data_IF_045869059346
#
_entry.id   IF_045869059346
#
_cell.length_a   1.000
_cell.length_b   1.000
_cell.length_c   1.000
_cell.angle_alpha   90.00
_cell.angle_beta   90.00
_cell.angle_gamma   90.00
#
_symmetry.space_group_name_H-M   'P 1'
#
loop_
_entity.id
_entity.type
_entity.pdbx_description
1 polymer ?
#
# COMPACT_ATOMS: atom_id res chain seq x y z
N UNK A 1 -13.61 32.26 -89.80
CA UNK A 1 -12.47 31.13 -88.82
C UNK A 1 -11.46 31.81 -88.04
N UNK A 2 -11.86 31.96 -87.24
CA UNK A 2 -10.67 31.92 -86.14
C UNK A 2 -10.88 30.61 -85.09
N UNK A 3 -9.64 30.34 -85.10
CA UNK A 3 -8.91 28.91 -84.17
C UNK A 3 -8.83 30.02 -82.63
N UNK A 4 -9.79 29.69 -81.60
CA UNK A 4 -8.71 30.18 -80.14
C UNK A 4 -8.08 28.71 -79.47
N UNK A 5 -6.96 28.97 -79.32
CA UNK A 5 -5.91 28.20 -78.55
C UNK A 5 -6.37 28.16 -76.81
N UNK A 6 -7.07 27.19 -76.87
CA UNK A 6 -7.26 27.04 -74.94
C UNK A 6 -6.41 26.06 -74.38
N UNK A 7 -5.42 26.95 -73.59
CA UNK A 7 -3.89 25.87 -72.41
C UNK A 7 -4.92 26.19 -71.47
N UNK A 8 -5.18 24.65 -71.04
CA UNK A 8 -4.78 24.00 -70.17
C UNK A 8 -3.85 23.71 -69.34
N UNK A 9 -3.83 24.80 -68.10
CA UNK A 9 -3.05 24.45 -66.65
C UNK A 9 -3.48 23.34 -65.63
N UNK A 10 -2.92 22.08 -66.10
CA UNK A 10 -2.90 20.97 -64.91
C UNK A 10 -1.91 21.65 -63.74
N UNK A 11 -2.82 21.92 -62.58
CA UNK A 11 -2.46 21.99 -61.33
C UNK A 11 -2.17 20.75 -60.98
N UNK A 12 -1.06 20.43 -60.44
CA UNK A 12 -0.32 18.96 -60.20
C UNK A 12 -0.51 19.60 -58.48
N UNK A 13 -1.80 19.25 -57.93
CA UNK A 13 -1.60 19.58 -56.16
C UNK A 13 -1.22 18.33 -55.52
N UNK A 14 -0.08 18.59 -54.95
CA UNK A 14 0.58 17.39 -54.34
C UNK A 14 -0.12 17.39 -52.83
N UNK A 15 -0.75 16.56 -52.61
CA UNK A 15 -1.56 16.32 -51.03
C UNK A 15 -0.40 15.53 -51.02
N UNK A 16 0.03 16.25 -49.59
CA UNK A 16 1.47 15.25 -48.65
C UNK A 16 0.10 15.20 -47.78
N UNK A 17 -0.14 13.91 -47.70
CA UNK A 17 -0.78 12.83 -47.04
C UNK A 17 0.48 12.95 -45.46
N UNK A 18 0.01 13.99 -44.54
CA UNK A 18 0.89 13.52 -43.15
C UNK A 18 -0.52 12.58 -42.57
N UNK A 19 0.59 11.30 -42.99
CA UNK A 19 0.78 10.18 -41.90
C UNK A 19 0.93 10.64 -40.57
N UNK A 20 -0.10 11.38 -39.90
CA UNK A 20 -0.10 11.31 -38.44
C UNK A 20 0.17 9.78 -37.96
N UNK A 21 1.44 8.98 -37.80
CA UNK A 21 1.18 7.78 -36.83
C UNK A 21 0.51 8.12 -35.66
N UNK A 22 -0.47 7.71 -35.54
CA UNK A 22 -0.73 7.55 -34.24
C UNK A 22 0.19 6.55 -33.42
N UNK A 23 1.15 7.28 -32.72
CA UNK A 23 1.69 6.82 -31.55
C UNK A 23 0.85 5.91 -30.57
N UNK A 24 1.09 4.79 -30.65
CA UNK A 24 0.58 3.62 -29.97
C UNK A 24 0.95 3.79 -28.60
N UNK A 25 -0.19 4.51 -27.69
CA UNK A 25 0.10 4.63 -26.14
C UNK A 25 0.89 3.54 -25.37
N UNK A 26 1.57 4.00 -24.55
CA UNK A 26 2.34 2.89 -24.14
C UNK A 26 1.55 2.36 -22.88
N UNK A 27 1.53 0.99 -22.66
CA UNK A 27 0.06 0.31 -21.42
C UNK A 27 1.16 -0.03 -20.59
N UNK A 28 0.34 -0.35 -19.52
CA UNK A 28 0.84 -0.75 -18.26
C UNK A 28 -0.32 -1.41 -17.70
N UNK A 29 -0.60 -2.14 -16.99
CA UNK A 29 -1.82 -2.62 -15.85
C UNK A 29 -1.02 -2.41 -14.39
N UNK A 30 -1.43 -2.21 -13.48
CA UNK A 30 -1.86 -1.58 -12.25
C UNK A 30 -2.63 -2.46 -11.31
N UNK A 31 -2.50 -3.22 -10.07
CA UNK A 31 -3.36 -3.62 -9.36
C UNK A 31 -3.58 -2.46 -8.82
N UNK A 32 -4.91 -2.50 -8.10
CA UNK A 32 -5.58 -1.74 -7.60
C UNK A 32 -5.46 -1.94 -6.00
N UNK A 33 -5.08 -1.32 -5.33
CA UNK A 33 -5.03 -1.69 -3.82
C UNK A 33 -5.50 -2.03 -2.83
N UNK A 34 -6.16 -2.53 -2.13
CA UNK A 34 -7.04 -2.85 -1.65
C UNK A 34 -7.30 -1.77 0.12
N UNK A 35 -6.34 -1.18 -0.28
CA UNK A 35 -6.79 0.42 1.15
C UNK A 35 -6.43 1.53 0.36
N UNK A 36 -7.28 2.11 1.50
CA UNK A 36 -7.35 3.74 0.76
C UNK A 36 -5.07 4.44 0.67
N UNK A 37 -4.23 4.16 1.51
CA UNK A 37 -3.31 4.53 1.66
C UNK A 37 -1.99 3.88 0.16
N UNK A 38 -2.55 2.59 -0.08
CA UNK A 38 -1.90 2.19 -1.25
C UNK A 38 -3.15 2.54 -2.89
N UNK A 39 -3.97 2.49 -2.14
CA UNK A 39 -4.85 3.49 -3.80
C UNK A 39 -4.35 4.86 -3.87
N UNK A 40 -4.12 6.00 -2.88
CA UNK A 40 -3.48 7.06 -3.40
C UNK A 40 -2.31 6.75 -3.65
N UNK A 41 -1.20 6.36 -3.09
CA UNK A 41 0.24 5.78 -3.50
C UNK A 41 0.00 5.81 -5.27
N UNK A 42 -0.60 4.52 -5.45
CA UNK A 42 -0.49 3.78 -6.86
C UNK A 42 -1.36 5.18 -8.21
N UNK A 43 -2.22 5.95 -7.17
CA UNK A 43 -3.28 6.86 -7.83
C UNK A 43 -2.20 7.84 -8.22
N UNK A 44 -0.99 8.24 -7.81
CA UNK A 44 -0.06 9.40 -7.80
C UNK A 44 0.70 9.02 -8.78
N UNK A 45 1.00 7.64 -8.62
CA UNK A 45 1.99 7.35 -9.48
C UNK A 45 1.44 6.69 -10.89
N UNK A 46 -0.23 6.41 -11.55
CA UNK A 46 -0.62 6.51 -12.43
C UNK A 46 -0.74 7.66 -13.30
N UNK A 47 -1.48 8.59 -12.74
CA UNK A 47 -1.53 10.33 -12.89
C UNK A 47 -0.29 10.64 -13.18
N UNK A 48 0.86 10.63 -13.38
CA UNK A 48 2.54 10.70 -13.84
C UNK A 48 2.50 9.91 -14.90
N UNK A 49 2.67 8.76 -15.24
CA UNK A 49 2.79 7.72 -16.20
C UNK A 49 1.67 8.64 -16.89
N UNK A 50 0.48 8.65 -16.66
CA UNK A 50 -0.51 8.91 -18.02
C UNK A 50 -0.55 10.67 -18.57
N UNK A 51 -0.66 11.40 -17.53
CA UNK A 51 -0.33 13.15 -18.03
C UNK A 51 0.79 13.59 -18.14
N UNK A 52 1.87 12.99 -17.45
CA UNK A 52 3.43 13.25 -18.23
C UNK A 52 4.11 12.25 -18.89
N UNK A 53 4.37 11.38 -18.83
CA UNK A 53 4.80 10.09 -20.12
C UNK A 53 4.10 9.61 -21.16
N UNK A 54 3.07 9.77 -21.05
CA UNK A 54 1.90 9.54 -22.04
C UNK A 54 1.58 8.09 -21.72
N UNK A 55 1.64 7.26 -20.89
CA UNK A 55 1.29 5.92 -20.87
C UNK A 55 -0.33 5.90 -20.47
N UNK A 56 -0.94 4.51 -21.16
CA UNK A 56 -2.27 4.85 -20.49
C UNK A 56 -2.36 3.42 -19.42
N UNK A 57 -2.68 3.22 -18.13
CA UNK A 57 -2.76 2.30 -17.56
C UNK A 57 -4.07 2.14 -17.35
N UNK A 58 -4.37 0.59 -17.69
CA UNK A 58 -5.40 -0.30 -17.26
C UNK A 58 -5.60 -0.91 -15.28
N UNK A 59 -6.34 -0.45 -15.06
CA UNK A 59 -6.26 -0.67 -12.92
C UNK A 59 -7.10 -1.86 -13.24
N UNK A 60 -6.63 -3.06 -13.04
CA UNK A 60 -7.12 -4.23 -12.45
C UNK A 60 -7.16 -4.22 -10.51
N UNK A 61 -8.48 -4.48 -10.04
CA UNK A 61 -8.87 -4.80 -8.60
C UNK A 61 -7.95 -6.29 -8.71
N UNK A 62 -7.42 -6.48 -7.71
CA UNK A 62 -6.85 -7.84 -7.40
C UNK A 62 -6.67 -7.87 -5.82
N UNK A 63 -6.81 -8.41 -4.85
CA UNK A 63 -6.64 -8.64 -3.90
C UNK A 63 -5.22 -8.86 -3.22
N UNK A 64 -4.66 -8.24 -2.54
CA UNK A 64 -3.28 -8.06 -1.85
C UNK A 64 -3.00 -9.34 -1.22
N UNK A 65 -1.60 -9.85 -0.75
CA UNK A 65 -0.67 -10.90 -0.43
C UNK A 65 -0.49 -11.90 -1.64
N UNK A 66 0.05 -13.19 -1.66
CA UNK A 66 1.08 -13.73 -2.15
C UNK A 66 0.37 -13.70 -3.80
N UNK A 67 -0.91 -14.12 -3.67
CA UNK A 67 -1.32 -14.36 -5.16
C UNK A 67 -0.99 -12.77 -6.55
N UNK A 68 -1.15 -11.64 -5.45
CA UNK A 68 -0.89 -10.66 -6.14
C UNK A 68 0.69 -10.56 -6.98
N UNK A 69 1.47 -10.62 -5.75
CA UNK A 69 3.01 -11.15 -6.07
C UNK A 69 3.54 -12.07 -7.85
N UNK A 70 2.52 -13.05 -7.30
CA UNK A 70 2.75 -13.85 -8.60
C UNK A 70 2.15 -13.90 -9.88
N UNK A 71 1.11 -13.22 -9.73
CA UNK A 71 0.69 -12.51 -10.77
C UNK A 71 1.13 -11.11 -11.36
N UNK A 72 2.09 -10.69 -10.99
CA UNK A 72 3.41 -9.64 -11.16
C UNK A 72 4.15 -10.23 -11.49
N UNK A 73 4.89 -11.59 -11.15
CA UNK A 73 6.15 -12.25 -11.41
C UNK A 73 5.89 -13.43 -12.97
N UNK A 74 4.10 -13.52 -12.84
CA UNK A 74 3.95 -14.29 -14.24
C UNK A 74 3.79 -13.20 -15.39
N UNK A 75 3.81 -11.55 -14.95
CA UNK A 75 3.26 -11.02 -16.04
C UNK A 75 1.64 -10.55 -16.46
N UNK A 76 1.20 -10.83 -15.66
CA UNK A 76 -0.08 -10.70 -15.98
C UNK A 76 -0.71 -9.58 -15.26
N UNK A 77 -0.04 -8.78 -14.07
CA UNK A 77 -0.22 -7.20 -13.60
C UNK A 77 1.17 -6.84 -13.84
N UNK A 78 1.27 -5.62 -14.62
CA UNK A 78 2.89 -5.45 -14.85
C UNK A 78 3.49 -4.16 -13.27
N UNK A 79 2.60 -3.64 -12.60
CA UNK A 79 3.36 -3.41 -11.32
C UNK A 79 2.50 -3.26 -10.44
N UNK A 80 2.18 -3.13 -8.98
CA UNK A 80 1.43 -2.46 -8.08
C UNK A 80 2.27 -1.72 -7.01
N UNK A 81 1.54 -0.98 -6.27
CA UNK A 81 2.04 0.12 -5.52
C UNK A 81 2.29 0.34 -3.87
N UNK A 82 3.19 0.51 -3.28
CA UNK A 82 2.76 0.55 -1.68
C UNK A 82 3.04 -0.88 -0.93
N UNK A 83 3.89 -2.12 -1.68
CA UNK A 83 4.24 -3.00 -0.70
C UNK A 83 4.79 -2.61 0.82
N UNK A 84 4.32 -3.40 1.65
CA UNK A 84 4.67 -3.00 3.40
C UNK A 84 5.65 -4.45 3.68
N UNK A 85 7.07 -4.10 3.57
CA UNK A 85 7.69 -5.97 3.67
C UNK A 85 7.35 -6.44 5.01
N UNK A 86 7.20 -5.73 5.72
CA UNK A 86 6.86 -6.66 7.20
C UNK A 86 5.89 -7.69 7.13
N UNK A 87 4.64 -7.39 6.10
CA UNK A 87 3.96 -8.20 5.40
C UNK A 87 4.08 -9.34 4.87
N UNK A 88 4.59 -8.84 3.48
CA UNK A 88 5.01 -9.46 2.32
C UNK A 88 6.18 -10.76 2.51
N UNK A 89 5.80 -11.99 2.95
CA UNK A 89 6.30 -13.11 2.71
C UNK A 89 7.30 -13.49 1.22
N UNK A 90 6.17 -12.98 0.57
CA UNK A 90 6.64 -13.70 -0.99
C UNK A 90 8.09 -12.58 -1.20
N UNK A 91 8.39 -10.98 -0.96
CA UNK A 91 9.27 -10.39 -1.06
C UNK A 91 10.65 -11.48 -1.28
N UNK A 92 10.70 -12.09 0.45
CA UNK A 92 11.90 -12.14 0.39
C UNK A 92 12.42 -13.45 -1.08
N UNK A 93 11.69 -14.22 -0.80
CA UNK A 93 12.12 -15.28 -2.08
C UNK A 93 11.89 -14.68 -3.81
N UNK A 94 11.01 -13.35 -4.23
CA UNK A 94 10.83 -12.96 -5.34
C UNK A 94 11.96 -11.73 -5.47
N UNK A 95 12.64 -10.81 -4.50
CA UNK A 95 13.56 -10.29 -5.15
C UNK A 95 14.76 -10.17 -5.06
N UNK A 96 15.43 -10.13 -5.73
CA UNK A 96 16.69 -10.34 -5.77
C UNK A 96 17.56 -8.46 -5.87
N UNK A 97 17.68 -7.94 -5.29
CA UNK A 97 18.52 -6.32 -5.21
C UNK A 97 18.39 -6.00 -3.69
N UNK A 98 19.11 -4.60 -3.84
CA UNK A 98 19.22 -4.06 -2.62
C UNK A 98 17.75 -3.12 -2.44
N UNK A 99 17.15 -3.12 -1.71
CA UNK A 99 16.25 -1.35 -1.17
C UNK A 99 16.63 -0.58 -0.82
N UNK A 100 17.01 0.84 -1.11
CA UNK A 100 17.84 1.85 -1.28
C UNK A 100 17.05 2.88 -0.71
N UNK A 101 16.60 4.00 0.46
CA UNK A 101 15.80 4.75 1.11
C UNK A 101 16.95 5.54 1.42
N UNK A 102 16.68 7.21 1.21
CA UNK A 102 18.16 8.61 1.08
C UNK A 102 19.14 7.67 0.97
N UNK A 103 19.72 7.53 -0.54
CA UNK A 103 21.17 6.64 -0.10
C UNK A 103 21.27 5.80 0.50
N UNK A 104 20.60 5.02 1.54
CA UNK A 104 21.29 3.76 1.95
C UNK A 104 20.71 2.78 1.80
N UNK A 105 21.17 1.47 1.74
CA UNK A 105 20.14 0.00 2.09
C UNK A 105 19.76 -0.06 2.88
N UNK A 106 18.60 -0.03 2.88
CA UNK A 106 17.71 -0.20 3.93
C UNK A 106 17.31 -1.40 4.00
N UNK A 107 17.04 -2.56 3.40
CA UNK A 107 16.91 -3.92 3.28
C UNK A 107 18.21 -4.96 1.92
N UNK A 108 18.32 -5.88 2.53
CA UNK A 108 18.93 -6.60 1.22
C UNK A 108 17.82 -8.10 0.80
N UNK A 109 17.97 -8.13 -0.47
CA UNK A 109 16.68 -9.18 -0.85
C UNK A 109 17.83 -10.15 -1.92
N UNK A 110 17.44 -11.79 -1.23
CA UNK A 110 18.77 -12.55 -2.00
C UNK A 110 17.43 -13.69 -2.39
N UNK A 111 16.28 -13.12 -3.74
CA UNK A 111 15.17 -14.06 -4.21
C UNK A 111 15.97 -14.06 -5.76
N UNK A 112 14.56 -15.01 -5.81
CA UNK A 112 14.87 -15.20 -7.55
C UNK A 112 14.75 -14.09 -8.49
N UNK A 113 14.55 -12.81 -8.42
CA UNK A 113 15.03 -11.91 -9.30
C UNK A 113 13.41 -11.67 -9.91
N UNK A 114 12.44 -12.31 -10.19
CA UNK A 114 10.87 -13.12 -10.61
C UNK A 114 10.10 -11.58 -10.34
N UNK A 115 10.06 -10.10 -9.28
CA UNK A 115 9.87 -9.34 -9.11
C UNK A 115 11.57 -8.16 -9.02
N UNK A 116 11.16 -6.74 -9.78
CA UNK A 116 11.54 -5.77 -9.22
C UNK A 116 11.20 -5.24 -8.24
N UNK A 117 11.48 -4.30 -7.32
CA UNK A 117 11.03 -3.33 -6.42
C UNK A 117 11.84 -2.16 -6.45
N UNK A 118 11.07 -0.92 -6.12
CA UNK A 118 11.90 0.69 -5.94
C UNK A 118 11.14 1.32 -4.67
N UNK A 119 11.88 2.12 -3.72
CA UNK A 119 10.79 2.71 -2.44
C UNK A 119 9.70 3.49 -3.27
N UNK A 120 8.67 3.66 -2.57
CA UNK A 120 7.32 4.58 -3.03
C UNK A 120 7.99 5.83 -2.65
N UNK A 121 8.50 5.60 -1.01
CA UNK A 121 8.85 7.09 -0.86
C UNK A 121 7.93 7.04 1.03
N UNK A 122 6.87 6.14 0.81
CA UNK A 122 5.96 5.99 2.32
C UNK A 122 6.62 4.98 3.12
N UNK A 123 7.21 5.63 4.49
CA UNK A 123 7.53 4.71 5.41
C UNK A 123 5.94 4.57 6.42
N UNK A 124 5.69 3.21 6.72
CA UNK A 124 4.82 2.91 7.25
C UNK A 124 5.45 2.32 8.71
N UNK A 125 3.95 2.36 9.53
CA UNK A 125 4.32 1.64 11.11
C UNK A 125 2.97 1.53 11.74
N UNK A 126 3.01 -0.11 11.45
CA UNK A 126 1.69 -1.38 12.23
C UNK A 126 1.77 -1.04 14.03
N UNK A 127 0.34 -1.30 14.66
CA UNK A 127 0.76 -1.71 15.63
C UNK A 127 -1.20 -2.23 16.49
N UNK A 128 -0.89 -2.22 17.13
CA UNK A 128 -2.51 -2.47 17.63
C UNK A 128 -2.96 -0.83 18.93
N UNK A 129 -3.70 -0.57 19.01
CA UNK A 129 -3.79 0.38 19.26
C UNK A 129 -5.26 0.71 20.19
N UNK A 130 -5.14 1.65 21.03
CA UNK A 130 -6.32 1.49 22.31
C UNK A 130 -6.78 3.22 22.06
N UNK A 131 -7.70 3.60 22.52
CA UNK A 131 -8.67 4.91 22.77
C UNK A 131 -7.76 6.08 23.72
N UNK A 132 -7.43 6.92 23.48
CA UNK A 132 -6.86 7.69 24.73
C UNK A 132 -7.53 7.75 25.86
N UNK A 133 -8.88 7.80 25.58
CA UNK A 133 -9.95 8.14 26.50
C UNK A 133 -9.48 6.72 27.74
N UNK A 134 -9.46 5.68 27.30
CA UNK A 134 -9.23 4.56 28.10
C UNK A 134 -7.90 4.23 28.68
N UNK A 135 -6.83 4.82 28.17
CA UNK A 135 -5.66 5.19 29.12
C UNK A 135 -5.82 6.43 30.11
N UNK A 136 -6.35 7.10 29.91
CA UNK A 136 -6.91 8.50 30.55
C UNK A 136 -7.39 8.37 32.04
N UNK A 137 -8.48 6.94 31.29
CA UNK A 137 -9.30 6.52 32.76
C UNK A 137 -8.35 5.09 33.32
N UNK A 138 -7.16 4.44 32.86
CA UNK A 138 -6.77 3.75 33.40
C UNK A 138 -5.33 3.52 33.64
N UNK A 139 -5.00 4.69 34.32
CA UNK A 139 -3.44 4.99 34.63
C UNK A 139 -2.56 3.53 34.57
N UNK A 140 -2.81 2.08 34.94
CA UNK A 140 -2.40 1.50 35.19
C UNK A 140 -1.88 0.46 34.10
N UNK A 141 -2.47 0.64 32.89
CA UNK A 141 -2.36 0.32 31.49
C UNK A 141 -1.22 0.56 30.66
N UNK A 142 0.28 0.48 30.40
CA UNK A 142 1.10 0.67 29.87
C UNK A 142 1.58 0.36 28.64
N UNK A 143 1.34 -1.12 28.32
CA UNK A 143 1.67 -1.66 27.09
C UNK A 143 1.03 -2.96 27.16
N UNK A 144 1.18 -3.55 25.71
CA UNK A 144 0.42 -4.50 25.49
C UNK A 144 0.16 -5.95 26.67
N UNK A 145 1.13 -6.07 27.61
CA UNK A 145 1.15 -7.10 28.58
C UNK A 145 0.17 -6.86 29.83
N UNK A 146 -0.10 -5.74 29.65
CA UNK A 146 -1.22 -5.04 30.59
C UNK A 146 -3.12 -5.56 30.22
N UNK A 147 -3.02 -5.80 28.66
CA UNK A 147 -4.41 -5.99 28.07
C UNK A 147 -5.07 -6.98 28.77
N UNK A 148 -4.40 -8.57 29.41
CA UNK A 148 -5.55 -9.56 29.65
C UNK A 148 -6.12 -8.65 31.34
N UNK A 149 -5.26 -7.41 31.77
CA UNK A 149 -6.10 -7.16 33.15
C UNK A 149 -6.79 -6.49 33.18
N UNK A 150 -7.41 -5.92 31.79
CA UNK A 150 -8.51 -4.77 31.11
C UNK A 150 -9.70 -5.47 30.28
N UNK A 151 -9.61 -7.25 30.18
CA UNK A 151 -9.58 -7.82 28.96
C UNK A 151 -11.24 -7.52 28.94
N UNK A 152 -12.11 -7.52 30.00
CA UNK A 152 -13.76 -7.65 30.18
C UNK A 152 -13.90 -5.94 29.62
N UNK A 153 -13.33 -5.32 29.41
CA UNK A 153 -13.43 -3.84 29.15
C UNK A 153 -13.48 -3.72 27.53
N UNK A 154 -12.64 -5.15 27.21
CA UNK A 154 -13.00 -4.96 25.59
C UNK A 154 -13.56 -6.54 25.06
N UNK A 155 -14.09 -7.12 26.16
CA UNK A 155 -15.33 -8.03 25.21
C UNK A 155 -16.65 -7.81 25.35
N UNK A 156 -16.97 -8.19 23.51
CA UNK A 156 -18.46 -8.43 23.37
C UNK A 156 -18.92 -9.63 23.61
N UNK A 157 -20.52 -9.50 23.40
CA UNK A 157 -21.11 -10.50 22.98
C UNK A 157 -20.83 -11.81 22.53
N UNK A 158 -20.08 -11.91 20.82
CA UNK A 158 -19.26 -12.28 20.47
C UNK A 158 -18.47 -12.80 20.69
N UNK A 159 -17.37 -12.46 21.68
CA UNK A 159 -16.26 -12.81 22.23
C UNK A 159 -16.11 -13.27 23.72
N UNK A 160 -17.37 -13.11 24.35
CA UNK A 160 -17.64 -13.80 25.35
C UNK A 160 -16.46 -13.10 27.35
N UNK A 161 -16.30 -14.27 27.44
CA UNK A 161 -15.54 -13.87 28.42
C UNK A 161 -13.66 -12.94 27.98
N UNK A 162 -13.48 -13.47 26.76
CA UNK A 162 -12.11 -12.62 26.13
C UNK A 162 -12.53 -11.31 25.67
N UNK A 163 -11.30 -10.68 25.66
CA UNK A 163 -11.19 -9.24 24.93
C UNK A 163 -11.51 -9.74 23.28
N UNK A 164 -11.92 -7.99 22.93
CA UNK A 164 -11.98 -8.33 21.41
C UNK A 164 -10.94 -7.36 20.65
N UNK A 165 -9.87 -8.21 19.32
CA UNK A 165 -9.26 -7.61 18.91
C UNK A 165 -9.89 -6.73 17.88
N UNK A 166 -10.39 -5.60 16.88
CA UNK A 166 -10.81 -5.39 15.67
C UNK A 166 -9.50 -5.50 15.04
N UNK A 167 -9.15 -6.59 14.23
CA UNK A 167 -8.24 -7.16 13.59
C UNK A 167 -8.00 -6.26 12.05
N UNK A 168 -6.80 -7.09 11.79
CA UNK A 168 -6.67 -6.64 10.39
C UNK A 168 -7.77 -7.39 9.42
N UNK A 169 -8.08 -6.47 8.63
CA UNK A 169 -9.36 -6.44 7.90
C UNK A 169 -9.64 -7.79 6.77
N UNK A 170 -7.78 -7.94 5.95
CA UNK A 170 -8.19 -8.73 5.26
C UNK A 170 -7.52 -9.90 5.11
N UNK A 171 -7.83 -11.42 5.10
CA UNK A 171 -6.57 -12.36 5.47
C UNK A 171 -5.66 -12.30 4.70
N UNK A 172 -5.90 -12.21 3.33
CA UNK A 172 -4.33 -12.23 2.56
C UNK A 172 -3.43 -10.86 3.09
N UNK A 173 -3.62 -9.99 3.96
CA UNK A 173 -2.27 -8.80 4.43
C UNK A 173 -1.60 -9.97 5.47
N UNK A 174 -1.56 -11.13 5.99
CA UNK A 174 -0.75 -11.96 6.41
C UNK A 174 -0.79 -11.41 7.95
N UNK A 175 -1.86 -10.56 8.49
CA UNK A 175 -1.42 -9.81 9.57
C UNK A 175 -0.85 -11.07 11.03
N UNK A 176 -1.67 -12.47 11.01
CA UNK A 176 -1.09 -13.53 11.62
C UNK A 176 -1.46 -13.02 13.50
N UNK A 177 -3.28 -11.96 13.29
CA UNK A 177 -3.60 -11.57 14.47
C UNK A 177 -3.69 -12.60 15.33
N UNK A 178 -4.72 -13.40 15.61
CA UNK A 178 -4.84 -14.60 16.35
C UNK A 178 -3.63 -15.26 16.49
N UNK A 179 -2.75 -15.24 15.88
CA UNK A 179 -1.32 -16.31 16.42
C UNK A 179 -0.78 -15.33 17.33
N UNK A 180 -0.47 -14.68 17.34
CA UNK A 180 0.14 -13.06 17.87
C UNK A 180 -0.27 -13.61 19.01
N UNK A 181 -1.90 -13.13 19.25
CA UNK A 181 -2.37 -13.21 20.46
C UNK A 181 -2.28 -14.27 21.30
N UNK A 182 -2.35 -15.59 20.86
CA UNK A 182 -2.07 -16.70 21.41
C UNK A 182 -0.76 -17.21 21.86
N UNK A 183 0.85 -16.66 20.87
CA UNK A 183 1.87 -16.72 21.28
C UNK A 183 2.42 -15.72 22.50
N UNK A 184 1.37 -14.79 22.50
CA UNK A 184 1.62 -13.48 23.75
C UNK A 184 0.74 -13.64 24.63
N UNK A 185 0.12 -14.84 24.97
CA UNK A 185 -0.80 -15.15 25.74
C UNK A 185 -1.81 -14.05 25.87
N UNK A 186 -2.37 -13.26 25.39
CA UNK A 186 -3.41 -12.32 24.94
C UNK A 186 -4.63 -13.21 25.25
N UNK A 187 -5.54 -12.60 26.47
CA UNK A 187 -7.03 -13.34 25.71
C UNK A 187 -7.46 -12.98 25.51
N UNK A 188 -7.50 -12.65 23.88
CA UNK A 188 -8.37 -12.03 23.21
C UNK A 188 -8.97 -13.09 21.67
N UNK A 189 -10.34 -12.81 21.28
CA UNK A 189 -9.86 -12.88 19.98
C UNK A 189 -10.40 -11.63 18.65
N UNK A 190 -9.38 -12.36 17.73
CA UNK A 190 -9.31 -11.33 16.47
C UNK A 190 -10.33 -11.52 16.06
N UNK A 191 -11.65 -10.78 15.61
CA UNK A 191 -12.20 -10.24 14.06
C UNK A 191 -11.64 -9.85 13.33
N UNK A 192 -12.58 -10.55 12.48
CA UNK A 192 -11.48 -9.75 10.74
C UNK A 192 -13.36 -9.54 10.27
N UNK A 193 -13.17 -8.38 9.63
CA UNK A 193 -14.14 -7.81 9.09
C UNK A 193 -14.61 -7.70 7.97
N UNK A 194 -13.51 -8.30 6.98
CA UNK A 194 -12.96 -8.19 5.53
C UNK A 194 -12.62 -6.98 4.84
N UNK A 195 -12.91 -5.58 5.44
CA UNK A 195 -12.74 -4.33 4.66
C UNK A 195 -12.01 -3.43 5.59
N UNK A 196 -11.38 -2.95 5.02
CA UNK A 196 -10.92 -1.64 5.87
C UNK A 196 -12.09 -0.50 6.26
N UNK A 197 -12.98 -0.62 5.48
CA UNK A 197 -13.90 0.59 5.69
C UNK A 197 -14.93 -0.49 7.09
N UNK A 198 -15.04 -1.55 7.06
CA UNK A 198 -16.10 -2.06 8.10
C UNK A 198 -15.09 -1.94 9.55
N UNK A 199 -14.19 -2.17 9.40
CA UNK A 199 -13.13 -2.43 10.43
C UNK A 199 -12.94 -1.26 11.25
N UNK A 200 -13.11 0.47 10.03
CA UNK A 200 -13.04 1.32 10.16
C UNK A 200 -14.53 2.16 10.93
N UNK A 201 -15.36 1.44 10.60
CA UNK A 201 -16.81 1.82 10.92
C UNK A 201 -17.13 1.13 12.41
N UNK A 202 -16.79 0.33 12.57
CA UNK A 202 -16.92 -0.46 13.93
C UNK A 202 -15.87 0.05 15.20
N UNK A 203 -14.64 0.55 14.84
CA UNK A 203 -14.04 0.99 15.72
C UNK A 203 -14.45 3.03 15.72
N UNK A 204 -14.64 3.34 14.85
CA UNK A 204 -15.56 4.39 14.91
C UNK A 204 -16.69 4.20 15.90
N UNK A 205 -17.60 4.02 15.62
CA UNK A 205 -18.95 3.72 16.80
C UNK A 205 -18.67 3.48 17.86
N UNK A 206 -17.51 2.49 18.26
CA UNK A 206 -17.09 2.11 19.32
C UNK A 206 -16.63 3.67 20.46
N UNK A 207 -15.54 4.24 19.54
CA UNK A 207 -14.99 5.42 19.81
C UNK A 207 -15.91 6.57 19.75
N UNK A 208 -16.89 6.49 19.51
CA UNK A 208 -18.11 7.90 19.43
C UNK A 208 -18.88 7.26 20.53
N UNK A 209 -19.38 6.00 21.24
CA UNK A 209 -19.81 5.67 22.45
C UNK A 209 -18.75 5.44 23.45
N UNK A 210 -17.63 5.74 23.44
CA UNK A 210 -17.04 5.89 24.69
C UNK A 210 -16.47 4.81 25.15
N UNK A 211 -16.66 3.85 24.29
CA UNK A 211 -16.13 2.10 24.74
C UNK A 211 -14.81 1.74 24.50
N UNK A 212 -14.25 1.25 25.61
CA UNK A 212 -12.67 0.71 25.31
C UNK A 212 -12.44 -0.65 23.87
N UNK A 213 -11.69 -0.30 22.89
CA UNK A 213 -11.33 -1.45 22.25
C UNK A 213 -9.84 -0.94 21.67
N UNK A 214 -9.63 -2.63 20.78
CA UNK A 214 -8.81 -2.32 20.49
C UNK A 214 -8.51 -2.82 19.39
N UNK A 215 -7.34 -2.26 18.19
CA UNK A 215 -7.80 -1.83 17.06
C UNK A 215 -6.41 -2.15 16.44
N UNK A 216 -6.19 -3.07 15.70
CA UNK A 216 -5.45 -2.97 14.48
C UNK A 216 -5.50 -1.59 13.59
N UNK A 217 -4.23 -1.29 13.44
CA UNK A 217 -3.89 0.09 13.02
C UNK A 217 -2.44 0.13 11.95
N UNK A 218 -2.24 1.76 11.09
CA UNK A 218 -1.10 1.77 11.00
C UNK A 218 -1.22 3.14 10.91
N UNK A 219 -0.12 3.66 10.65
CA UNK A 219 0.73 5.15 10.27
C UNK A 219 1.53 4.95 8.88
N UNK A 220 0.65 6.61 7.50
CA UNK A 220 -0.13 7.15 7.99
C UNK A 220 -1.35 6.51 7.84
N UNK A 221 -2.78 6.90 8.37
CA UNK A 221 -3.94 6.65 8.64
C UNK A 221 -4.78 8.12 9.08
N UNK A 222 -5.95 8.10 8.19
CA UNK A 222 -6.59 9.47 8.52
C UNK A 222 -7.67 9.05 9.80
N UNK A 223 -8.16 8.11 10.66
CA UNK A 223 -7.95 7.64 11.75
C UNK A 223 -7.57 8.29 12.76
N UNK A 224 -6.45 8.64 12.42
CA UNK A 224 -5.70 9.57 13.97
C UNK A 224 -5.92 10.75 13.89
N UNK A 225 -6.58 11.27 12.53
CA UNK A 225 -6.94 13.04 12.70
C UNK A 225 -8.20 13.06 13.38
N UNK A 226 -9.30 12.38 13.37
CA UNK A 226 -10.45 12.58 14.79
C UNK A 226 -10.48 11.74 15.98
N UNK A 227 -9.37 11.00 15.97
CA UNK A 227 -9.58 10.10 17.06
C UNK A 227 -8.04 9.52 18.03
N UNK A 228 -8.22 10.21 18.93
CA UNK A 228 -7.10 10.30 19.52
C UNK A 228 -6.67 8.73 19.95
N UNK A 229 -5.54 8.11 19.25
CA UNK A 229 -5.05 6.90 19.98
C UNK A 229 -3.82 6.64 20.41
N UNK A 230 -3.56 5.19 21.13
CA UNK A 230 -2.46 4.96 21.75
C UNK A 230 -1.81 3.84 21.08
N UNK A 231 -1.13 3.71 21.23
CA UNK A 231 -0.72 2.24 20.37
C UNK A 231 -0.02 1.21 21.35
N UNK A 232 -0.33 0.36 21.63
CA UNK A 232 -0.20 -0.92 22.85
C UNK A 232 1.51 -1.46 22.76
N UNK A 233 2.25 -0.71 22.20
CA UNK A 233 3.93 -1.38 21.97
C UNK A 233 3.75 -2.28 22.39
N UNK A 234 3.50 -3.14 20.93
CA UNK A 234 3.85 -4.79 20.51
C UNK A 234 5.44 -4.87 20.87
N UNK A 235 5.75 -6.24 21.45
CA UNK A 235 6.96 -6.42 21.32
C UNK A 235 8.26 -6.23 19.90
N UNK A 236 9.35 -5.87 20.54
CA UNK A 236 10.04 -5.05 19.10
C UNK A 236 10.34 -5.91 17.94
N UNK A 237 9.56 -5.89 17.03
CA UNK A 237 9.59 -6.59 15.97
C UNK A 237 11.67 -7.71 15.56
N UNK A 238 10.88 -8.89 15.20
CA UNK A 238 12.29 -10.19 14.98
C UNK A 238 11.74 -11.19 14.19
N UNK A 239 12.54 -10.96 12.57
CA UNK A 239 12.35 -11.84 12.31
C UNK A 239 12.53 -13.49 12.42
N UNK A 240 11.82 -14.20 11.70
CA UNK A 240 11.67 -15.63 12.78
C UNK A 240 12.82 -16.35 11.26
N UNK A 241 13.95 -16.53 11.36
CA UNK A 241 14.97 -17.34 10.65
C UNK A 241 14.39 -18.69 10.17
N UNK A 242 13.79 -19.23 11.43
CA UNK A 242 13.61 -20.86 10.69
C UNK A 242 12.16 -20.58 10.56
N UNK A 243 11.55 -19.50 9.77
CA UNK A 243 10.27 -19.69 9.58
C UNK A 243 10.39 -20.60 7.93
N UNK A 244 9.14 -21.97 8.17
CA UNK A 244 8.97 -22.17 6.78
C UNK A 244 7.48 -22.48 6.66
N UNK A 245 7.11 -22.43 5.55
CA UNK A 245 5.91 -22.46 5.35
C UNK A 245 5.03 -23.95 5.92
N UNK A 246 5.80 -25.24 6.53
CA UNK A 246 5.82 -25.86 7.00
C UNK A 246 5.48 -26.27 8.48
N UNK A 247 6.76 -25.32 9.26
CA UNK A 247 6.24 -25.12 10.48
C UNK A 247 5.01 -23.88 10.98
N UNK A 248 4.95 -23.44 10.08
CA UNK A 248 3.90 -22.37 10.37
C UNK A 248 4.41 -21.44 11.62
N UNK A 249 5.97 -21.21 12.12
CA UNK A 249 6.04 -20.51 12.96
C UNK A 249 6.97 -21.13 14.35
N UNK A 250 6.38 -22.57 14.57
CA UNK A 250 6.63 -23.05 15.39
C UNK A 250 7.95 -23.35 16.05
N UNK A 251 9.12 -23.29 15.22
CA UNK A 251 10.72 -23.33 16.05
C UNK A 251 10.77 -21.70 16.73
N UNK A 252 10.21 -20.89 15.93
CA UNK A 252 10.38 -19.53 16.85
C UNK A 252 9.34 -19.01 17.72
N UNK A 253 8.64 -19.72 18.78
CA UNK A 253 8.00 -19.57 19.17
C UNK A 253 7.59 -17.95 19.61
N UNK A 254 7.68 -17.66 21.12
CA UNK A 254 7.43 -16.51 21.18
C UNK A 254 8.51 -15.41 21.29
N UNK A 255 9.45 -16.08 20.18
CA UNK A 255 11.29 -15.17 20.35
C UNK A 255 11.26 -14.24 19.00
N UNK A 256 10.27 -14.50 18.19
CA UNK A 256 10.18 -13.55 16.63
C UNK A 256 9.03 -13.81 15.97
N UNK A 257 8.79 -12.95 14.92
CA UNK A 257 7.54 -12.82 14.28
C UNK A 257 6.96 -14.31 13.96
N UNK A 258 5.84 -13.96 14.79
CA UNK A 258 4.44 -13.14 14.88
C UNK A 258 3.71 -12.58 15.95
N UNK A 259 5.15 -13.12 17.14
CA UNK A 259 4.75 -12.74 18.71
C UNK A 259 5.45 -11.05 18.63
N UNK A 260 5.51 -10.66 17.76
CA UNK A 260 6.05 -9.49 17.91
C UNK A 260 5.33 -8.49 17.19
N UNK A 261 5.59 -7.16 17.32
CA UNK A 261 4.97 -5.75 16.77
C UNK A 261 5.35 -6.02 15.22
N UNK A 262 5.12 -5.03 14.89
CA UNK A 262 5.68 -4.86 12.57
C UNK A 262 6.99 -4.16 13.08
N UNK A 263 8.07 -4.56 11.70
CA UNK A 263 8.77 -3.77 11.31
C UNK A 263 8.20 -2.06 10.73
N UNK A 264 9.37 -1.41 11.07
CA UNK A 264 9.60 0.11 10.52
C UNK A 264 9.30 -0.57 8.61
N UNK A 265 8.41 -0.21 7.94
CA UNK A 265 8.42 -0.28 6.62
C UNK A 265 8.46 0.77 5.94
N UNK A 266 9.61 0.36 4.98
CA UNK A 266 9.98 1.23 4.12
C UNK A 266 9.19 0.11 2.32
N UNK A 267 8.36 0.98 2.73
CA UNK A 267 7.33 0.92 1.29
C UNK A 267 7.65 0.76 -0.35
N UNK A 268 7.29 -0.50 -1.08
CA UNK A 268 7.71 -0.42 -2.27
C UNK A 268 6.89 -0.54 -3.48
N UNK A 269 7.10 0.16 -4.64
CA UNK A 269 6.70 -0.59 -5.79
C UNK A 269 7.13 -1.41 -6.02
N UNK A 270 6.10 -2.39 -6.54
CA UNK A 270 6.64 -3.64 -7.42
C UNK A 270 6.52 -4.11 -8.27
N UNK A 271 7.32 -4.34 -9.49
CA UNK A 271 6.79 -4.45 -10.83
C UNK A 271 7.46 -6.12 -11.44
N UNK A 272 6.54 -6.26 -12.64
CA UNK A 272 7.39 -7.37 -13.49
C UNK A 272 8.57 -6.83 -14.31
N UNK A 273 9.78 -7.65 -13.58
CA UNK A 273 10.90 -6.60 -14.64
C UNK A 273 11.09 -7.40 -16.25
N UNK A 274 10.46 -8.10 -16.81
CA UNK A 274 10.69 -8.42 -18.35
C UNK A 274 9.42 -7.44 -18.77
N UNK A 275 8.68 -6.96 -18.45
CA UNK A 275 7.60 -6.09 -18.94
C UNK A 275 8.46 -4.61 -18.82
N UNK A 276 9.12 -4.13 -17.76
CA UNK A 276 9.64 -2.87 -17.11
C UNK A 276 11.21 -2.82 -17.89
N UNK A 277 11.71 -4.13 -18.33
CA UNK A 277 13.34 -4.03 -19.47
C UNK A 277 12.77 -3.85 -20.68
N UNK A 278 11.61 -3.67 -21.03
CA UNK A 278 11.30 -3.00 -22.69
C UNK A 278 11.54 -1.74 -22.79
N UNK A 279 12.16 -1.46 -24.04
CA UNK A 279 12.73 0.05 -24.34
C UNK A 279 12.12 1.49 -24.04
N UNK A 280 10.57 0.75 -24.93
CA UNK A 280 9.09 1.70 -24.24
C UNK A 280 8.90 2.13 -22.53
N UNK A 281 9.08 1.43 -22.18
CA UNK A 281 9.08 1.43 -20.59
C UNK A 281 10.76 2.20 -19.84
N UNK A 282 11.38 2.25 -20.52
CA UNK A 282 12.78 3.44 -19.69
C UNK A 282 12.38 4.36 -19.11
N UNK A 283 11.37 5.37 -19.52
CA UNK A 283 11.13 6.53 -18.99
C UNK A 283 9.83 5.94 -17.51
N UNK A 284 9.09 5.09 -17.11
CA UNK A 284 8.58 4.67 -16.61
C UNK A 284 9.29 4.12 -15.07
N UNK A 285 10.42 3.26 -15.63
CA UNK A 285 11.42 3.03 -14.95
C UNK A 285 12.08 3.89 -14.13
N UNK A 286 12.36 5.11 -14.94
CA UNK A 286 13.06 6.00 -14.67
C UNK A 286 12.34 7.16 -13.34
N UNK A 287 10.94 7.05 -13.70
CA UNK A 287 10.07 7.54 -12.65
C UNK A 287 10.48 6.76 -11.65
N UNK A 288 10.35 5.58 -11.13
CA UNK A 288 9.96 4.62 -9.93
C UNK A 288 11.48 4.68 -9.38
N UNK A 289 12.16 4.60 -9.74
CA UNK A 289 13.54 5.05 -9.16
C UNK A 289 13.70 6.13 -8.73
N UNK A 290 13.25 7.60 -9.28
CA UNK A 290 13.06 8.64 -8.70
C UNK A 290 12.35 9.02 -7.82
N UNK A 291 10.80 8.14 -8.07
CA UNK A 291 9.32 8.44 -7.17
C UNK A 291 10.00 8.47 -5.08
N UNK A 292 9.29 9.85 -4.72
CA UNK A 292 10.04 10.00 -3.41
C UNK A 292 8.64 10.23 -2.36
N UNK A 293 7.24 10.17 -2.40
CA UNK A 293 6.02 10.44 -2.16
C UNK A 293 6.29 10.43 -0.72
N UNK A 294 5.72 11.56 -0.17
CA UNK A 294 5.73 11.60 1.07
C UNK A 294 5.12 11.35 2.19
N UNK A 295 4.95 10.97 3.45
CA UNK A 295 4.32 10.53 4.91
C UNK A 295 3.61 11.56 5.00
N UNK A 296 3.33 13.22 4.59
CA UNK A 296 2.76 14.12 4.79
C UNK A 296 1.94 14.65 4.00
N UNK A 297 2.25 14.24 2.48
CA UNK A 297 1.22 14.53 1.60
C UNK A 297 0.52 13.54 1.59
N UNK A 298 0.76 12.61 1.35
CA UNK A 298 -0.45 11.24 1.55
C UNK A 298 -1.18 11.15 3.03
N UNK A 299 -0.90 11.62 4.32
CA UNK A 299 -1.99 11.75 5.14
C UNK A 299 -2.44 13.44 4.64
N UNK A 300 -2.31 14.46 3.68
CA UNK A 300 -3.28 15.14 3.73
C UNK A 300 -4.03 14.64 2.78
N UNK A 301 -3.67 13.55 1.59
CA UNK A 301 -5.48 13.33 0.84
C UNK A 301 -5.50 11.98 1.42
N UNK A 302 -4.85 11.34 2.66
CA UNK A 302 -5.87 10.11 3.03
C UNK A 302 -7.36 11.66 4.46
N UNK A 303 -6.80 12.62 4.68
CA UNK A 303 -7.98 12.94 5.36
C UNK A 303 -8.64 13.80 3.88
N UNK A 304 -8.65 14.01 3.03
CA UNK A 304 -9.64 14.48 1.77
C UNK A 304 -10.01 13.49 1.30
N UNK A 305 -10.53 12.07 1.02
CA UNK A 305 -10.56 10.59 0.97
C UNK A 305 -11.30 10.07 1.77
N UNK A 306 -10.72 10.17 3.05
CA UNK A 306 -11.59 9.27 4.44
C UNK A 306 -12.20 9.84 5.08
N UNK A 307 -11.94 11.28 5.25
CA UNK A 307 -12.78 12.55 6.22
C UNK A 307 -13.68 13.70 5.23
N UNK A 308 -13.25 13.82 4.28
CA UNK A 308 -14.21 14.90 3.45
C UNK A 308 -14.91 14.38 2.05
N UNK A 309 -14.54 12.92 1.62
CA UNK A 309 -15.55 11.79 1.00
C UNK A 309 -14.70 12.79 -0.56
N UNK A 310 -13.78 12.76 -0.97
CA UNK A 310 -13.09 12.87 -2.20
C UNK A 310 -12.76 11.23 -2.94
N UNK A 311 -13.10 11.65 -3.77
CA UNK A 311 -12.70 10.46 -4.75
C UNK A 311 -11.06 10.32 -4.61
N UNK A 312 -10.31 9.27 -4.52
CA UNK A 312 -8.74 8.83 -4.78
C UNK A 312 -8.17 9.95 -6.08
N UNK A 313 -8.50 9.75 -7.41
CA UNK A 313 -8.49 10.59 -8.06
C UNK A 313 -8.44 11.82 -7.60
N UNK A 314 -9.65 12.41 -7.46
CA UNK A 314 -10.04 13.69 -7.31
C UNK A 314 -8.75 14.02 -5.81
N UNK A 315 -8.66 13.38 -4.82
CA UNK A 315 -7.70 14.64 -3.85
C UNK A 315 -6.18 14.57 -4.60
N UNK A 316 -5.69 12.90 -5.64
CA UNK A 316 -3.84 13.35 -5.95
C UNK A 316 -4.18 14.18 -7.07
N UNK A 317 -5.49 14.84 -8.03
CA UNK A 317 -5.10 16.16 -8.64
C UNK A 317 -5.42 17.50 -8.15
N UNK A 318 -6.37 17.44 -6.77
CA UNK A 318 -5.72 18.56 -6.22
C UNK A 318 -4.67 18.70 -5.93
N UNK A 319 -3.95 17.59 -5.02
CA UNK A 319 -2.85 17.51 -4.83
C UNK A 319 -1.43 18.05 -6.29
N UNK A 320 -2.17 17.06 -6.95
CA UNK A 320 -0.93 17.50 -8.08
C UNK A 320 -0.46 18.66 -8.82
N UNK A 321 -2.05 19.70 -8.49
CA UNK A 321 -1.64 20.36 -9.07
C UNK A 321 -1.49 21.79 -7.75
N UNK A 322 -1.44 21.55 -6.31
CA UNK A 322 -0.70 22.10 -5.28
C UNK A 322 0.61 22.29 -5.22
N UNK A 323 1.41 21.42 -5.86
CA UNK A 323 2.85 21.58 -5.44
C UNK A 323 3.97 20.33 -6.95
N UNK A 324 4.86 21.35 -7.19
CA UNK A 324 5.67 21.23 -7.89
C UNK A 324 6.81 19.83 -7.89
N UNK A 325 6.61 18.99 -6.31
CA UNK A 325 7.41 18.23 -5.97
C UNK A 325 7.62 17.05 -6.62
N UNK A 326 6.77 16.74 -7.37
CA UNK A 326 6.55 15.04 -8.36
C UNK A 326 7.44 15.91 -9.69
N UNK A 327 7.89 16.43 -9.97
CA UNK A 327 8.53 17.04 -11.50
C UNK A 327 9.92 16.41 -10.91
N UNK A 328 10.15 16.69 -9.62
CA UNK A 328 11.74 15.96 -9.58
C UNK A 328 11.73 14.09 -9.82
N UNK A 329 10.47 13.57 -9.58
CA UNK A 329 10.41 12.53 -10.49
C UNK A 329 10.59 11.68 -11.79
N UNK A 330 10.32 13.19 -12.72
CA UNK A 330 10.32 12.76 -13.81
C UNK A 330 11.76 12.64 -14.62
N UNK A 331 11.85 11.52 -15.12
CA UNK A 331 12.86 11.71 -16.51
C UNK A 331 14.05 12.33 -16.20
#
# INVERSE_FOLDING_TARGET
>A
SLFAKTFAALILSSFLVLSAGTANAKRLTAAVADWTGGEITCQVAVAILEEELGYRVDRIEFASGTGLWEAIAAGDIDFACESWPSYAEADDVMINMNLVYDGEVVKEYSGDGSVDAYTSGIIGMSDYYVPKYFVDANPDFKDWSDLNKFKDQFATPETGSKGRLIGCPVAGWNCHDQKRLDLLGIDFEASELGTEVAALAEAQGAYDRGEAFLLYLWEPHFFFGKNEMVGVKLPAYKYCDSFTEANNWQDCGTAAWPATGWDKDYTMNYMNPEVMSRPENAEAVAFFKKMAFSNTDQAKMLVRVGDDGLSVEEAVAEWKNSTDEWKAWLP
#
